data_IF_687212963171
#
_entry.id   IF_687212963171
#
_cell.length_a   1.000
_cell.length_b   1.000
_cell.length_c   1.000
_cell.angle_alpha   90.00
_cell.angle_beta   90.00
_cell.angle_gamma   90.00
#
_symmetry.space_group_name_H-M   'P 1'
#
loop_
_entity.id
_entity.type
_entity.pdbx_description
1 polymer ?
#
# COMPACT_ATOMS: atom_id res chain seq x y z
N UNK A 1 -17.69 -1.72 11.90
CA UNK A 1 -18.51 -1.03 10.85
C UNK A 1 -18.03 -2.78 9.67
N UNK A 2 -18.59 -3.36 9.46
CA UNK A 2 -19.07 -4.99 8.46
C UNK A 2 -19.51 -3.79 7.14
N UNK A 3 -18.43 -3.63 6.54
CA UNK A 3 -18.62 -3.17 4.91
C UNK A 3 -19.06 -4.49 3.70
N UNK A 4 -20.31 -4.60 3.34
CA UNK A 4 -19.82 -5.71 2.18
C UNK A 4 -18.92 -5.41 1.53
N UNK A 5 -18.84 -6.63 0.97
CA UNK A 5 -17.93 -7.09 -0.44
C UNK A 5 -18.00 -6.46 -1.28
N UNK A 6 -19.56 -6.03 -1.86
CA UNK A 6 -19.39 -4.60 -2.65
C UNK A 6 -19.39 -3.63 -2.42
N UNK A 7 -19.39 -2.71 -1.37
CA UNK A 7 -18.89 -1.64 -0.77
C UNK A 7 -17.54 -1.58 -0.89
N UNK A 8 -16.78 -2.63 -0.47
CA UNK A 8 -15.16 -2.78 -0.32
C UNK A 8 -14.83 -2.37 -1.69
N UNK A 9 -15.12 -3.51 -2.77
CA UNK A 9 -14.77 -3.62 -3.82
C UNK A 9 -15.11 -1.70 -4.59
N UNK A 10 -15.97 -1.48 -4.74
CA UNK A 10 -16.71 0.01 -5.49
C UNK A 10 -15.60 0.73 -4.57
N UNK A 11 -15.18 0.67 -2.94
CA UNK A 11 -14.77 1.92 -2.13
C UNK A 11 -12.83 1.87 -2.70
N UNK A 12 -12.34 0.44 -3.28
CA UNK A 12 -11.12 0.55 -3.59
C UNK A 12 -10.88 1.17 -4.95
N UNK A 13 -12.16 0.20 -5.90
CA UNK A 13 -11.88 1.22 -7.24
C UNK A 13 -11.78 2.70 -7.40
N UNK A 14 -13.16 3.42 -6.55
CA UNK A 14 -13.06 4.86 -6.14
C UNK A 14 -11.64 5.49 -5.26
N UNK A 15 -11.71 5.12 -4.83
CA UNK A 15 -9.58 5.55 -4.09
C UNK A 15 -8.88 5.76 -5.00
N UNK A 16 -9.05 4.31 -5.89
CA UNK A 16 -7.51 3.99 -7.12
C UNK A 16 -7.68 4.87 -7.99
N UNK A 17 -8.80 5.63 -8.32
CA UNK A 17 -9.15 6.76 -9.66
C UNK A 17 -8.81 7.78 -9.11
N UNK A 18 -9.40 8.15 -7.30
CA UNK A 18 -8.86 9.73 -7.00
C UNK A 18 -7.44 9.66 -6.93
N UNK A 19 -6.60 8.58 -6.24
CA UNK A 19 -5.11 8.77 -5.92
C UNK A 19 -4.47 8.61 -7.78
N UNK A 20 -4.92 7.71 -8.71
CA UNK A 20 -4.36 7.85 -10.20
C UNK A 20 -4.67 9.07 -10.90
N UNK A 21 -5.25 10.13 -10.51
CA UNK A 21 -6.56 11.07 -11.00
C UNK A 21 -6.03 11.72 -11.95
N UNK A 22 -4.59 12.06 -12.04
CA UNK A 22 -3.69 13.24 -13.03
C UNK A 22 -3.08 11.90 -14.16
N UNK A 23 -2.91 10.98 -13.62
CA UNK A 23 -2.42 10.06 -14.99
C UNK A 23 -3.24 9.57 -15.80
N UNK A 24 -4.55 9.32 -14.96
CA UNK A 24 -5.99 8.46 -15.46
C UNK A 24 -7.06 9.84 -16.81
N UNK A 25 -7.01 10.74 -16.28
CA UNK A 25 -6.71 11.96 -17.60
C UNK A 25 -6.82 12.06 -18.61
N UNK A 26 -7.93 12.04 -19.36
CA UNK A 26 -7.32 12.37 -21.35
C UNK A 26 -7.18 11.02 -21.59
N UNK A 27 -7.20 9.94 -20.42
CA UNK A 27 -6.95 8.47 -21.03
C UNK A 27 -8.39 7.77 -21.69
N UNK A 28 -7.85 6.77 -22.37
CA UNK A 28 -9.42 5.47 -22.31
C UNK A 28 -8.71 4.81 -20.83
N UNK A 29 -9.40 4.02 -20.14
CA UNK A 29 -8.97 3.68 -18.89
C UNK A 29 -10.25 1.99 -18.61
N UNK A 30 -9.88 1.07 -18.51
CA UNK A 30 -10.33 -0.07 -18.81
C UNK A 30 -10.15 -0.72 -16.81
N UNK A 31 -11.00 -0.58 -16.09
CA UNK A 31 -11.05 -1.08 -14.74
C UNK A 31 -11.39 -2.58 -14.76
N UNK A 32 -10.50 -3.55 -14.58
CA UNK A 32 -9.95 -5.22 -13.92
C UNK A 32 -10.42 -5.35 -12.79
N UNK A 33 -11.88 -6.10 -12.57
CA UNK A 33 -11.92 -6.90 -11.03
C UNK A 33 -12.42 -8.11 -11.36
N UNK A 34 -12.03 -8.82 -9.77
CA UNK A 34 -12.72 -10.36 -9.56
C UNK A 34 -13.97 -10.22 -9.33
N UNK A 35 -14.61 -9.05 -8.66
CA UNK A 35 -16.45 -9.16 -8.67
C UNK A 35 -17.02 -9.04 -9.40
N UNK A 36 -17.33 -9.84 -10.16
CA UNK A 36 -18.32 -9.84 -10.89
C UNK A 36 -19.97 -8.94 -11.13
N UNK A 37 -20.59 -8.71 -9.84
CA UNK A 37 -21.75 -7.96 -9.62
C UNK A 37 -21.33 -6.41 -10.15
N UNK A 38 -20.53 -5.95 -10.06
CA UNK A 38 -19.72 -4.88 -10.31
C UNK A 38 -19.89 -4.30 -11.81
N UNK A 39 -19.26 -5.09 -12.51
CA UNK A 39 -19.51 -5.12 -14.29
C UNK A 39 -20.83 -4.47 -14.56
N UNK A 40 -21.72 -4.64 -13.89
CA UNK A 40 -23.10 -3.67 -14.13
C UNK A 40 -23.59 -3.02 -13.24
N UNK A 41 -22.36 -2.02 -12.82
CA UNK A 41 -22.68 -1.58 -11.44
C UNK A 41 -23.42 0.35 -12.35
N UNK A 42 -22.96 0.34 -13.40
CA UNK A 42 -23.81 1.43 -14.17
C UNK A 42 -24.84 1.15 -15.48
N UNK A 43 -25.28 -0.28 -15.47
CA UNK A 43 -26.76 -0.69 -15.80
C UNK A 43 -27.55 -0.59 -14.94
N UNK A 44 -27.31 -0.38 -13.89
CA UNK A 44 -28.37 -0.98 -12.26
C UNK A 44 -29.20 0.71 -12.29
N UNK A 45 -30.01 0.46 -11.91
CA UNK A 45 -31.26 1.53 -11.62
C UNK A 45 -31.25 2.38 -10.53
N UNK A 46 -30.26 3.27 -10.23
CA UNK A 46 -29.84 4.33 -9.62
C UNK A 46 -30.62 4.48 -7.81
N UNK A 47 -31.93 3.80 -7.92
CA UNK A 47 -33.08 3.62 -6.77
C UNK A 47 -32.78 2.44 -5.86
N UNK A 48 -31.63 1.75 -6.10
CA UNK A 48 -31.27 0.53 -5.28
C UNK A 48 -29.89 1.00 -4.43
N UNK A 49 -28.88 1.95 -4.95
CA UNK A 49 -28.20 2.39 -5.02
C UNK A 49 -27.82 3.21 -3.10
N UNK A 50 -27.50 3.15 -2.24
CA UNK A 50 -27.06 3.92 -1.17
C UNK A 50 -26.81 5.14 -1.77
N UNK A 51 -26.96 6.75 -1.42
CA UNK A 51 -25.96 7.86 -1.70
C UNK A 51 -24.84 7.91 -1.93
N UNK A 52 -23.99 6.89 -0.85
CA UNK A 52 -22.41 6.92 -1.43
C UNK A 52 -22.28 6.31 -2.21
N UNK A 53 -23.05 5.19 -2.13
CA UNK A 53 -22.41 4.37 -3.46
C UNK A 53 -23.04 4.67 -4.68
N UNK A 54 -24.23 5.89 -4.91
CA UNK A 54 -24.15 6.65 -5.76
C UNK A 54 -23.09 7.76 -6.42
N UNK A 55 -22.67 8.61 -5.37
CA UNK A 55 -21.72 9.41 -4.95
C UNK A 55 -20.65 9.16 -6.40
N UNK A 56 -20.01 7.89 -5.40
CA UNK A 56 -18.84 7.12 -5.99
C UNK A 56 -18.79 6.28 -6.91
N UNK A 57 -19.72 6.21 -7.47
CA UNK A 57 -19.89 5.79 -9.33
C UNK A 57 -19.89 6.82 -9.97
N UNK A 58 -20.55 8.02 -9.50
CA UNK A 58 -21.09 9.43 -10.54
C UNK A 58 -19.12 9.68 -10.47
N UNK A 59 -18.37 9.83 -9.60
CA UNK A 59 -16.98 10.05 -9.73
C UNK A 59 -16.20 9.10 -10.70
N UNK A 60 -16.44 7.93 -10.36
CA UNK A 60 -15.77 7.21 -11.36
C UNK A 60 -16.36 7.11 -12.50
N UNK A 61 -17.58 7.48 -13.16
CA UNK A 61 -18.53 7.65 -14.41
C UNK A 61 -17.23 8.42 -15.15
N UNK A 62 -17.36 9.67 -14.49
CA UNK A 62 -16.61 10.56 -15.39
C UNK A 62 -15.22 10.77 -15.63
N UNK A 63 -14.23 9.00 -15.06
CA UNK A 63 -13.01 8.64 -15.62
C UNK A 63 -13.68 7.42 -16.95
N UNK A 64 -14.17 6.56 -16.34
CA UNK A 64 -15.01 5.19 -17.17
C UNK A 64 -15.84 4.74 -17.09
N UNK A 65 -17.06 4.28 -17.49
CA UNK A 65 -17.63 2.94 -17.31
C UNK A 65 -17.64 2.03 -17.39
N UNK A 66 -15.83 1.38 -18.10
CA UNK A 66 -15.74 0.20 -19.01
C UNK A 66 -14.74 -0.60 -17.80
N UNK A 67 -15.97 -1.21 -16.85
CA UNK A 67 -15.60 -2.36 -15.56
C UNK A 67 -15.46 -4.10 -16.67
N UNK A 68 -14.17 -4.53 -16.23
CA UNK A 68 -14.24 -5.70 -16.66
C UNK A 68 -14.09 -6.76 -15.72
N UNK A 69 -14.75 -7.88 -15.67
CA UNK A 69 -14.24 -8.89 -14.95
C UNK A 69 -13.13 -9.70 -15.66
N UNK A 70 -12.59 -10.01 -14.48
CA UNK A 70 -11.52 -10.90 -14.74
C UNK A 70 -11.45 -12.38 -13.64
N UNK A 71 -10.83 -13.51 -13.73
CA UNK A 71 -10.72 -14.68 -12.94
C UNK A 71 -10.33 -13.86 -12.10
N UNK A 72 -10.35 -14.47 -10.54
CA UNK A 72 -9.52 -14.21 -9.52
C UNK A 72 -7.74 -14.90 -9.66
N UNK A 73 -7.58 -15.98 -10.56
CA UNK A 73 -6.50 -16.53 -10.70
C UNK A 73 -5.48 -15.39 -11.68
N UNK A 74 -6.65 -14.33 -12.20
CA UNK A 74 -5.29 -13.66 -12.93
C UNK A 74 -5.62 -12.22 -11.92
N UNK A 75 -5.93 -12.21 -11.09
CA UNK A 75 -6.11 -10.72 -10.62
C UNK A 75 -5.36 -10.59 -9.44
N UNK A 76 -3.91 -11.57 -9.21
CA UNK A 76 -2.90 -12.07 -8.52
C UNK A 76 -2.08 -10.41 -7.63
N UNK A 77 -1.85 -9.96 -8.55
CA UNK A 77 -1.53 -8.72 -8.22
C UNK A 77 -2.25 -7.67 -7.02
N UNK A 78 -3.14 -7.67 -7.74
CA UNK A 78 -4.24 -6.23 -6.69
C UNK A 78 -4.04 -7.66 -5.39
N UNK A 79 -4.82 -8.81 -4.97
CA UNK A 79 -4.89 -9.67 -4.43
C UNK A 79 -3.92 -9.41 -3.59
N UNK A 80 -2.56 -9.85 -3.77
CA UNK A 80 -0.73 -9.81 -3.02
C UNK A 80 -1.02 -8.35 -2.10
N UNK A 81 -1.31 -7.63 -3.26
CA UNK A 81 -1.15 -5.76 -2.33
C UNK A 81 -2.37 -5.93 -1.39
N UNK A 82 -3.56 -6.05 -1.50
CA UNK A 82 -4.30 -6.06 -0.68
C UNK A 82 -4.22 -6.51 0.61
N UNK A 83 -3.23 -7.97 0.37
CA UNK A 83 -2.90 -8.83 1.69
C UNK A 83 -1.95 -8.08 2.83
N UNK A 84 -1.32 -6.64 2.28
CA UNK A 84 -0.32 -5.99 2.52
C UNK A 84 -0.60 -5.65 4.24
N UNK A 85 -2.01 -5.07 4.28
CA UNK A 85 -2.40 -4.56 5.47
C UNK A 85 -3.04 -5.58 6.07
N UNK A 86 -3.37 -6.53 5.79
CA UNK A 86 -3.71 -7.72 6.45
C UNK A 86 -2.52 -8.41 6.97
N UNK A 87 -1.91 -8.05 6.81
CA UNK A 87 -0.40 -8.74 7.51
C UNK A 87 0.24 -7.22 8.60
N UNK A 88 -0.67 -7.59 9.82
CA UNK A 88 -0.54 -6.82 10.88
C UNK A 88 1.15 -7.49 10.98
N UNK A 89 2.34 -7.40 10.64
CA UNK A 89 3.33 -8.17 11.50
C UNK A 89 2.90 -7.67 13.13
N UNK A 90 2.83 -9.04 14.12
CA UNK A 90 2.46 -8.79 14.99
C UNK A 90 3.70 -8.33 15.77
N UNK A 91 3.66 -7.07 16.51
CA UNK A 91 4.53 -6.61 17.27
C UNK A 91 5.16 -7.56 18.39
N UNK A 92 5.81 -8.70 18.11
CA UNK A 92 5.98 -9.45 18.80
C UNK A 92 6.73 -9.41 20.38
N UNK A 93 7.49 -8.04 19.94
CA UNK A 93 8.83 -7.89 20.86
C UNK A 93 8.38 -6.18 20.72
N UNK A 94 8.32 -5.60 22.03
CA UNK A 94 8.28 -4.36 22.49
C UNK A 94 9.56 -3.76 22.55
N UNK A 95 9.72 -2.42 22.03
CA UNK A 95 11.17 -1.78 21.71
C UNK A 95 11.83 -1.78 22.76
N UNK A 96 11.75 -1.65 23.74
CA UNK A 96 12.38 -2.24 25.09
C UNK A 96 13.21 -3.46 25.12
N UNK A 97 12.62 -4.67 24.51
CA UNK A 97 12.92 -5.84 24.80
C UNK A 97 13.92 -6.23 23.18
N UNK A 98 13.59 -5.02 22.37
CA UNK A 98 14.32 -4.88 21.01
C UNK A 98 15.83 -4.75 21.28
N UNK A 99 15.85 -3.45 22.46
CA UNK A 99 16.97 -2.53 22.57
C UNK A 99 17.88 -3.78 23.81
N UNK A 100 17.25 -4.12 24.43
CA UNK A 100 17.96 -5.26 25.57
C UNK A 100 18.84 -6.38 24.64
N UNK A 101 17.94 -7.29 23.84
CA UNK A 101 18.34 -7.98 22.98
C UNK A 101 19.83 -7.70 22.45
N UNK A 102 19.70 -6.94 21.26
CA UNK A 102 20.63 -6.15 20.65
C UNK A 102 21.76 -5.71 21.97
N UNK A 103 21.66 -5.17 22.56
CA UNK A 103 22.79 -4.74 23.68
C UNK A 103 23.20 -6.31 24.36
N UNK A 104 22.65 -7.27 24.18
CA UNK A 104 23.42 -8.61 24.49
C UNK A 104 23.89 -9.40 23.26
N UNK A 105 23.63 -8.65 22.18
CA UNK A 105 23.86 -9.55 20.93
C UNK A 105 25.77 -9.71 20.55
N UNK A 106 26.40 -10.76 20.91
CA UNK A 106 27.42 -10.87 20.41
C UNK A 106 27.76 -10.50 18.74
N UNK A 107 27.10 -10.66 18.24
CA UNK A 107 27.29 -10.72 17.17
C UNK A 107 27.30 -9.03 16.17
N UNK A 108 26.34 -8.45 17.06
CA UNK A 108 26.47 -7.18 17.02
C UNK A 108 27.87 -6.26 17.55
N UNK A 109 28.74 -6.59 18.51
CA UNK A 109 29.47 -6.70 18.94
C UNK A 109 30.83 -6.71 17.66
N UNK A 110 30.98 -8.12 17.30
CA UNK A 110 31.46 -8.09 16.37
C UNK A 110 31.29 -7.50 14.66
N UNK A 111 30.33 -7.24 14.73
CA UNK A 111 29.59 -6.16 13.69
C UNK A 111 30.38 -4.61 13.85
N UNK A 112 30.37 -4.27 15.18
CA UNK A 112 30.65 -2.92 15.79
C UNK A 112 32.16 -2.80 15.51
N UNK A 113 32.94 -3.37 15.68
CA UNK A 113 34.46 -4.00 15.99
C UNK A 113 35.20 -4.56 14.47
N UNK A 114 34.49 -5.12 13.60
CA UNK A 114 34.83 -5.80 12.77
C UNK A 114 34.72 -5.11 11.55
N UNK A 115 35.49 -5.51 10.13
CA UNK A 115 35.22 -4.43 8.74
C UNK A 115 34.25 -5.44 7.99
N UNK A 116 33.02 -4.83 8.85
CA UNK A 116 31.52 -4.74 8.19
C UNK A 116 31.50 -4.15 7.09
N UNK A 117 30.22 -4.46 6.40
CA UNK A 117 29.80 -3.61 5.15
C UNK A 117 29.22 -2.72 6.18
N UNK A 118 28.09 -3.01 6.46
CA UNK A 118 27.40 -2.43 7.60
C UNK A 118 27.53 -0.47 7.83
N UNK A 119 26.55 0.04 8.52
CA UNK A 119 26.94 1.35 9.01
C UNK A 119 25.74 1.49 9.90
N UNK A 120 26.32 0.87 11.03
CA UNK A 120 25.58 0.65 11.84
C UNK A 120 25.39 2.18 12.80
N UNK A 121 24.60 2.60 13.56
CA UNK A 121 24.24 4.16 14.27
C UNK A 121 23.59 3.79 15.20
N UNK A 122 24.15 4.33 16.47
CA UNK A 122 23.00 4.55 17.71
C UNK A 122 21.64 5.45 17.56
N UNK A 123 20.84 4.97 18.06
CA UNK A 123 19.10 5.41 17.76
C UNK A 123 19.09 5.73 19.36
N UNK A 124 18.26 6.89 19.97
CA UNK A 124 18.19 7.12 21.18
C UNK A 124 16.47 7.38 20.71
N UNK A 125 15.59 6.33 21.12
CA UNK A 125 14.16 6.75 21.19
C UNK A 125 13.65 7.36 22.59
N UNK A 126 12.84 8.56 22.06
CA UNK A 126 12.04 8.98 23.44
C UNK A 126 10.85 7.95 24.33
N UNK A 127 11.46 7.97 25.60
CA UNK A 127 11.14 7.10 25.87
C UNK A 127 12.52 5.26 26.35
N UNK A 128 13.44 5.59 25.78
CA UNK A 128 14.01 4.41 26.01
C UNK A 128 15.33 4.90 27.01
N UNK A 129 15.66 3.99 27.94
CA UNK A 129 17.04 4.44 28.54
C UNK A 129 18.25 3.18 27.76
N UNK A 130 17.90 2.39 27.08
CA UNK A 130 18.99 1.82 26.05
C UNK A 130 19.30 2.17 24.75
N UNK A 131 20.00 2.62 23.94
CA UNK A 131 20.02 2.76 22.37
C UNK A 131 19.99 1.50 21.66
N UNK A 132 19.04 1.69 20.43
CA UNK A 132 19.33 1.02 19.00
C UNK A 132 19.98 0.99 18.29
N UNK A 133 20.44 -0.12 17.98
CA UNK A 133 21.28 -0.16 16.72
C UNK A 133 20.72 -0.42 15.12
N UNK A 134 21.03 1.02 14.65
CA UNK A 134 20.45 0.87 13.04
C UNK A 134 21.56 0.76 12.03
N UNK A 135 21.24 -0.05 10.68
CA UNK A 135 21.95 0.19 9.53
C UNK A 135 21.24 1.29 8.85
N UNK A 136 22.34 2.98 8.78
CA UNK A 136 21.96 4.17 8.17
C UNK A 136 22.04 3.61 6.63
N UNK A 137 23.36 2.80 6.13
CA UNK A 137 23.23 2.42 4.47
C UNK A 137 22.11 2.26 3.81
N UNK A 138 21.59 3.76 2.92
CA UNK A 138 20.63 3.44 1.94
C UNK A 138 20.93 2.63 1.07
N UNK A 139 20.72 1.10 0.88
CA UNK A 139 20.57 0.24 0.38
C UNK A 139 19.14 0.27 -0.03
N UNK A 140 18.69 0.93 -0.88
CA UNK A 140 17.71 0.85 -1.55
C UNK A 140 17.18 2.14 -1.95
N UNK A 141 17.66 2.37 -2.96
CA UNK A 141 16.91 3.79 -4.23
C UNK A 141 15.97 2.66 -4.75
N UNK A 142 14.52 2.21 -4.50
CA UNK A 142 13.74 2.28 -4.92
C UNK A 142 13.70 2.83 -5.61
N UNK A 143 14.41 2.92 -7.65
CA UNK A 143 14.78 3.75 -8.61
C UNK A 143 13.09 4.03 -8.94
N UNK A 144 12.55 4.97 -8.43
CA UNK A 144 11.96 5.83 -8.72
C UNK A 144 12.82 6.42 -9.81
N UNK A 145 12.45 6.11 -11.44
CA UNK A 145 13.01 7.39 -12.42
C UNK A 145 12.39 8.46 -12.12
N UNK A 146 13.01 9.56 -11.55
CA UNK A 146 12.79 10.93 -11.66
C UNK A 146 13.46 11.62 -13.10
N UNK A 147 12.19 11.67 -14.11
CA UNK A 147 12.12 12.29 -15.25
C UNK A 147 12.70 13.65 -14.35
N UNK A 148 13.92 13.68 -14.61
CA UNK A 148 14.75 14.98 -15.01
C UNK A 148 13.35 16.10 -15.84
N UNK A 149 13.46 17.14 -15.34
CA UNK A 149 12.90 18.45 -15.80
C UNK A 149 14.01 18.86 -16.89
N UNK A 150 13.49 18.37 -18.62
CA UNK A 150 14.12 19.47 -19.64
C UNK A 150 13.29 20.94 -19.36
N UNK A 151 14.22 21.85 -19.25
CA UNK A 151 13.88 23.17 -19.04
C UNK A 151 13.49 23.79 -20.25
N UNK A 152 12.38 24.29 -20.34
CA UNK A 152 12.43 25.59 -21.30
C UNK A 152 12.49 26.77 -20.68
#
# INVERSE_FOLDING_TARGET
MKYSTNDRELLTIYKSIKYFKHILQSRIVIIRIDYKPLTHAFEQHLDKLSPGQAQQLDLIAQFTTNLVHIAGQENIVPDMLSCINAIQVPVITTTEELASKQAKDEELQELLSGKSALKLKEFTLPGLTIPLYCDIRRRHTLRTKNIEEENL
#
